data_IF_900622173752
#
_entry.id   IF_900622173752
#
_cell.length_a   1.000
_cell.length_b   1.000
_cell.length_c   1.000
_cell.angle_alpha   90.00
_cell.angle_beta   90.00
_cell.angle_gamma   90.00
#
_symmetry.space_group_name_H-M   'P 1'
#
loop_
_entity.id
_entity.type
_entity.pdbx_description
1 polymer ?
#
# COMPACT_ATOMS: atom_id res chain seq x y z
N UNK A 1 -11.86 8.11 8.93
CA UNK A 1 -11.52 7.48 7.30
C UNK A 1 -10.49 5.98 7.93
N UNK A 2 -9.90 5.43 7.30
CA UNK A 2 -9.14 4.39 7.51
C UNK A 2 -7.56 5.43 7.11
N UNK A 3 -6.67 4.91 7.92
CA UNK A 3 -5.67 5.62 7.92
C UNK A 3 -4.44 4.77 6.94
N UNK A 4 -3.48 5.68 6.14
CA UNK A 4 -2.91 5.21 5.67
C UNK A 4 -1.32 6.08 5.62
N UNK A 5 -0.61 4.81 5.42
CA UNK A 5 1.07 5.11 5.68
C UNK A 5 1.95 4.62 4.40
N UNK A 6 2.54 4.89 3.36
CA UNK A 6 3.22 4.85 2.40
C UNK A 6 4.81 4.93 3.23
N UNK A 7 5.76 3.88 2.97
CA UNK A 7 6.76 3.76 3.97
C UNK A 7 7.57 3.14 2.73
N UNK A 8 8.53 3.54 2.27
CA UNK A 8 9.38 3.01 0.84
C UNK A 8 11.01 3.88 1.16
N UNK A 9 11.59 3.27 0.38
CA UNK A 9 13.07 3.79 0.36
C UNK A 9 12.89 4.81 -0.91
N UNK A 10 13.74 5.90 -1.06
CA UNK A 10 14.16 7.23 -1.52
C UNK A 10 12.48 7.90 -1.70
N UNK A 11 12.33 8.74 -3.12
CA UNK A 11 11.23 9.28 -3.52
C UNK A 11 10.11 8.53 -3.84
N UNK A 12 9.62 7.06 -3.85
CA UNK A 12 8.81 6.65 -4.42
C UNK A 12 7.43 6.35 -3.76
N UNK A 13 7.40 6.56 -2.22
CA UNK A 13 5.88 6.77 -1.67
C UNK A 13 5.38 8.30 -1.83
N UNK A 14 6.40 9.28 -2.45
CA UNK A 14 5.47 10.52 -2.32
C UNK A 14 5.30 10.65 -4.20
N UNK A 15 6.23 9.70 -5.13
CA UNK A 15 5.23 9.65 -6.48
C UNK A 15 4.43 8.89 -5.74
N UNK A 16 3.84 8.10 -5.62
CA UNK A 16 2.55 7.40 -5.26
C UNK A 16 1.60 7.72 -4.94
N UNK A 17 1.60 9.15 -4.24
CA UNK A 17 0.77 9.56 -3.52
C UNK A 17 0.70 10.49 -5.01
N UNK A 18 1.25 10.95 -5.52
CA UNK A 18 1.22 12.30 -6.59
C UNK A 18 0.44 11.82 -8.02
N UNK A 19 0.78 10.26 -8.72
CA UNK A 19 -0.10 9.73 -9.04
C UNK A 19 -1.42 9.24 -8.82
N UNK A 20 -1.68 9.29 -7.67
CA UNK A 20 -2.73 8.33 -6.86
C UNK A 20 -3.71 10.15 -7.14
N UNK A 21 -3.32 10.72 -6.82
CA UNK A 21 -3.80 12.30 -6.59
C UNK A 21 -4.37 12.64 -7.75
N UNK A 22 -3.24 12.22 -8.91
CA UNK A 22 -3.91 12.73 -9.90
C UNK A 22 -5.00 11.79 -10.69
N UNK A 23 -4.97 10.72 -10.74
CA UNK A 23 -5.90 9.46 -10.89
C UNK A 23 -7.57 9.30 -9.87
N UNK A 24 -7.20 9.83 -9.22
CA UNK A 24 -8.43 9.71 -7.78
C UNK A 24 -8.49 10.72 -6.96
N UNK A 25 -7.84 11.38 -6.92
CA UNK A 25 -7.90 12.77 -6.22
C UNK A 25 -8.17 12.72 -4.77
N UNK A 26 -8.57 11.50 -3.95
CA UNK A 26 -8.96 11.45 -2.47
C UNK A 26 -7.78 11.09 -1.35
N UNK A 27 -6.34 11.89 -1.27
CA UNK A 27 -5.41 11.51 -1.00
C UNK A 27 -5.41 11.96 0.86
N UNK A 28 -6.36 12.39 1.39
CA UNK A 28 -6.38 12.78 2.67
C UNK A 28 -6.22 12.00 3.52
N UNK A 29 -5.58 12.23 4.58
CA UNK A 29 -5.48 11.23 5.83
C UNK A 29 -4.11 10.15 5.46
N UNK A 30 -3.47 10.57 4.37
CA UNK A 30 -2.10 9.60 3.90
C UNK A 30 -1.07 10.58 4.08
N UNK A 31 0.04 9.52 4.71
CA UNK A 31 1.20 9.99 5.20
C UNK A 31 2.46 9.12 4.46
N UNK A 32 3.57 9.90 4.55
CA UNK A 32 4.48 9.31 3.70
C UNK A 32 5.73 8.92 4.30
N UNK A 33 6.65 8.34 4.57
CA UNK A 33 8.36 8.15 4.90
C UNK A 33 8.97 7.22 4.38
N UNK A 34 10.09 8.16 3.92
CA UNK A 34 10.92 8.07 3.30
C UNK A 34 11.94 7.84 3.82
N UNK A 35 12.79 6.57 3.48
CA UNK A 35 14.29 6.85 3.82
C UNK A 35 15.28 6.50 2.88
N UNK A 36 16.10 7.45 3.17
CA UNK A 36 17.29 7.73 2.00
C UNK A 36 18.58 7.26 3.08
N UNK A 37 19.87 7.45 2.12
CA UNK A 37 21.33 6.44 2.51
C UNK A 37 21.08 7.20 3.68
N UNK A 38 21.73 8.54 3.96
CA UNK A 38 22.08 9.51 5.19
C UNK A 38 21.16 9.08 6.24
N UNK A 39 20.04 8.46 6.23
CA UNK A 39 19.17 7.83 7.16
C UNK A 39 19.38 7.43 8.38
N UNK A 40 19.20 7.47 9.92
CA UNK A 40 19.30 6.35 10.89
C UNK A 40 18.10 5.29 10.74
N UNK A 41 18.04 3.90 10.31
CA UNK A 41 17.05 3.03 10.66
C UNK A 41 16.66 3.09 11.80
N UNK A 42 17.69 3.24 12.74
CA UNK A 42 16.48 3.35 14.41
C UNK A 42 15.93 4.35 14.73
N UNK A 43 15.87 5.54 13.84
CA UNK A 43 14.72 6.45 13.98
C UNK A 43 13.74 6.36 13.23
N UNK A 44 13.52 4.86 12.38
CA UNK A 44 12.04 4.52 12.00
C UNK A 44 10.96 4.32 12.61
N UNK A 45 11.24 3.98 13.92
CA UNK A 45 10.34 3.49 14.99
C UNK A 45 9.66 4.52 15.59
N UNK A 46 10.30 5.71 15.98
CA UNK A 46 9.92 6.68 16.32
C UNK A 46 8.84 7.70 14.98
N UNK A 47 9.49 7.60 13.92
CA UNK A 47 8.59 8.01 12.86
C UNK A 47 6.99 7.16 12.62
N UNK A 48 7.82 5.79 12.49
CA UNK A 48 6.31 5.39 12.36
C UNK A 48 5.00 5.36 13.68
N UNK A 49 5.79 5.81 14.85
CA UNK A 49 4.81 6.01 15.93
C UNK A 49 3.75 7.38 15.98
N UNK A 50 4.70 8.35 15.35
CA UNK A 50 4.08 9.67 15.19
C UNK A 50 3.07 9.70 14.09
N UNK A 51 3.61 8.86 12.37
CA UNK A 51 2.45 8.85 11.96
C UNK A 51 1.17 8.21 11.68
N UNK A 52 1.69 6.59 12.78
CA UNK A 52 0.60 5.96 13.31
C UNK A 52 -0.56 7.06 14.03
N UNK A 53 -0.37 7.71 15.16
CA UNK A 53 -0.92 8.62 15.67
C UNK A 53 -1.55 9.68 14.69
N UNK A 54 -0.89 10.28 13.85
CA UNK A 54 -1.18 11.37 12.88
C UNK A 54 -2.40 11.06 12.19
N UNK A 55 -2.50 9.46 11.53
CA UNK A 55 -3.68 8.81 10.67
C UNK A 55 -4.81 7.95 11.55
N UNK A 56 -4.76 7.88 12.56
CA UNK A 56 -5.88 7.19 13.52
C UNK A 56 -6.80 8.01 13.57
N UNK A 57 -7.83 7.16 13.03
CA UNK A 57 -9.35 7.96 13.16
C UNK A 57 -10.29 6.61 13.92
N UNK A 58 -10.04 5.57 14.61
CA UNK A 58 -10.17 4.60 14.94
C UNK A 58 -10.94 3.58 14.05
N UNK A 59 -10.63 3.45 13.16
CA UNK A 59 -11.42 2.99 11.62
C UNK A 59 -10.57 2.06 11.28
N UNK A 60 -8.95 2.26 11.54
CA UNK A 60 -8.10 0.64 10.89
C UNK A 60 -6.76 2.14 10.10
N UNK A 61 -5.86 1.05 10.40
CA UNK A 61 -4.35 1.98 9.27
C UNK A 61 -4.23 0.88 8.41
N UNK A 62 -3.47 1.21 7.18
CA UNK A 62 -2.81 0.34 6.40
C UNK A 62 -1.33 1.39 6.27
N UNK A 63 -0.55 0.12 6.89
CA UNK A 63 1.08 0.52 6.37
C UNK A 63 1.39 0.01 5.01
N UNK A 64 1.72 0.39 3.94
CA UNK A 64 2.10 0.37 2.94
C UNK A 64 4.16 0.59 2.87
N UNK A 65 4.91 -0.81 2.58
CA UNK A 65 5.92 -0.63 1.97
C UNK A 65 6.42 -1.19 0.61
N UNK A 66 7.64 -1.21 0.48
CA UNK A 66 7.91 -1.59 -0.83
C UNK A 66 8.56 -3.10 -0.61
N UNK A 67 9.03 -3.32 0.11
CA UNK A 67 9.82 -4.77 0.30
C UNK A 67 9.67 -5.61 1.72
N UNK A 68 9.35 -6.59 1.56
CA UNK A 68 9.06 -7.31 2.69
C UNK A 68 10.13 -7.54 3.31
N UNK A 69 10.70 -8.30 4.66
CA UNK A 69 11.74 -8.39 5.36
C UNK A 69 12.99 -7.14 5.61
N UNK A 70 13.01 -6.01 4.95
CA UNK A 70 14.03 -4.90 4.99
C UNK A 70 13.23 -3.95 6.00
N UNK A 71 14.30 -3.18 6.16
CA UNK A 71 13.87 -2.37 7.10
C UNK A 71 13.18 -1.63 7.61
N UNK A 72 11.93 -1.01 6.26
CA UNK A 72 11.51 -0.10 6.66
C UNK A 72 10.34 -1.50 7.37
N UNK A 73 9.86 -2.50 6.57
CA UNK A 73 9.27 -3.48 7.35
C UNK A 73 9.45 -3.71 8.26
N UNK A 74 10.10 -4.64 8.39
CA UNK A 74 10.79 -4.78 9.99
C UNK A 74 10.50 -3.55 10.97
N UNK A 75 10.89 -2.38 11.23
CA UNK A 75 10.66 -1.56 12.12
C UNK A 75 8.85 -0.72 11.99
N UNK A 76 8.31 -0.81 11.19
CA UNK A 76 7.13 -0.38 10.80
C UNK A 76 6.21 -2.22 11.85
N UNK A 77 6.69 -3.34 11.83
CA UNK A 77 6.10 -4.42 12.79
C UNK A 77 6.70 -4.33 13.77
N UNK A 78 7.28 -3.76 14.31
CA UNK A 78 8.12 -3.77 15.68
C UNK A 78 7.10 -2.00 16.54
N UNK A 79 6.78 -1.08 15.74
CA UNK A 79 6.14 -0.09 16.21
C UNK A 79 4.71 -0.64 16.45
N UNK A 80 3.89 -1.21 15.33
CA UNK A 80 2.67 -1.66 15.66
C UNK A 80 2.41 -2.25 17.07
N UNK A 81 3.78 -3.60 16.93
CA UNK A 81 3.79 -4.29 17.82
C UNK A 81 3.44 -3.30 19.55
N UNK A 82 4.66 -2.31 19.74
CA UNK A 82 4.86 -1.74 20.72
C UNK A 82 3.32 -1.05 21.33
N UNK A 83 2.23 -0.88 19.95
CA UNK A 83 0.97 -0.44 20.67
C UNK A 83 -0.04 -1.08 21.21
N UNK A 84 -0.70 -0.83 21.68
CA UNK A 84 -1.85 -1.52 23.11
C UNK A 84 -2.82 -2.37 21.93
N UNK A 85 -3.22 -3.45 22.92
CA UNK A 85 -3.77 -4.90 21.68
C UNK A 85 -5.23 -4.29 20.78
N UNK A 86 -5.91 -3.38 21.43
CA UNK A 86 -6.81 -2.84 21.04
C UNK A 86 -6.62 -2.26 19.69
N UNK A 87 -5.29 -1.25 19.64
CA UNK A 87 -4.86 -0.52 19.02
C UNK A 87 -4.08 -1.39 17.69
N UNK A 88 -3.48 -2.09 18.04
CA UNK A 88 -2.77 -2.88 16.89
C UNK A 88 -2.97 -3.97 16.40
N UNK A 89 -4.69 -4.53 16.60
CA UNK A 89 -5.39 -5.57 16.19
C UNK A 89 -5.98 -4.64 14.85
N UNK A 90 -6.14 -3.66 14.52
CA UNK A 90 -6.80 -2.83 13.45
C UNK A 90 -5.69 -2.25 12.23
N UNK A 91 -4.28 -2.62 12.59
CA UNK A 91 -3.36 -2.30 12.04
C UNK A 91 -2.33 -2.99 11.19
N UNK A 92 -2.61 -3.08 9.63
CA UNK A 92 -2.01 -4.15 8.54
C UNK A 92 -0.78 -3.07 8.12
N UNK A 93 -0.15 -4.41 8.40
CA UNK A 93 1.43 -3.54 7.44
C UNK A 93 1.29 -4.81 5.63
N UNK A 94 1.31 -4.05 4.44
CA UNK A 94 1.43 -4.56 3.11
C UNK A 94 2.51 -3.66 2.72
N UNK A 95 3.02 -5.23 2.35
CA UNK A 95 4.47 -5.56 1.43
C UNK A 95 4.86 -5.32 0.22
N UNK A 96 5.40 -4.70 -1.03
CA UNK A 96 5.08 -5.01 -2.25
C UNK A 96 4.07 -4.13 -2.69
N UNK A 97 4.24 -2.59 -2.07
CA UNK A 97 3.53 -1.50 -2.82
C UNK A 97 3.44 -1.40 -4.37
N UNK A 98 2.29 -1.39 -4.69
CA UNK A 98 2.24 -0.55 -5.97
C UNK A 98 1.04 0.02 -6.30
N UNK A 99 1.03 0.86 -7.17
CA UNK A 99 -0.59 1.97 -7.62
C UNK A 99 -2.06 1.90 -7.51
N UNK A 100 -2.16 0.07 -7.95
CA UNK A 100 -3.30 -0.24 -8.47
C UNK A 100 -3.42 -0.56 -6.61
N UNK A 101 -2.67 -1.12 -5.58
CA UNK A 101 -2.69 -1.42 -3.91
C UNK A 101 -3.52 0.20 -3.80
N UNK A 102 -2.77 0.99 -3.67
CA UNK A 102 -3.10 2.57 -3.37
C UNK A 102 -4.34 3.09 -3.33
N UNK A 103 -4.77 3.14 -5.05
CA UNK A 103 -5.90 3.72 -5.44
C UNK A 103 -7.00 2.45 -5.15
N UNK A 104 -7.36 1.39 -5.09
CA UNK A 104 -7.81 0.47 -4.44
C UNK A 104 -8.19 0.77 -2.80
N UNK A 105 -7.09 1.06 -2.00
CA UNK A 105 -7.05 1.09 -0.77
C UNK A 105 -8.52 2.55 -0.98
N UNK A 106 -7.61 3.73 -1.34
CA UNK A 106 -8.57 5.18 -1.32
C UNK A 106 -10.55 4.69 -2.11
N UNK A 107 -10.37 3.83 -2.90
CA UNK A 107 -11.62 3.47 -3.03
C UNK A 107 -12.31 2.76 -2.15
N UNK A 108 -11.85 1.71 -1.36
CA UNK A 108 -12.38 0.72 0.00
C UNK A 108 -12.72 1.87 0.85
N UNK A 109 -12.26 3.17 0.94
CA UNK A 109 -12.18 4.48 2.11
C UNK A 109 -13.72 4.58 1.93
N UNK A 110 -13.86 4.95 0.46
CA UNK A 110 -15.17 5.50 -0.24
C UNK A 110 -16.53 5.35 -0.06
N UNK A 111 -15.82 3.40 0.07
CA UNK A 111 -17.48 2.48 0.70
C UNK A 111 -17.52 2.02 2.17
N UNK A 112 -16.76 3.09 2.47
CA UNK A 112 -16.80 2.73 3.94
C UNK A 112 -16.48 0.89 4.47
N UNK A 113 -15.38 0.29 3.68
CA UNK A 113 -15.28 -0.49 4.18
C UNK A 113 -14.37 -0.80 5.14
N UNK A 114 -14.88 -2.07 6.23
CA UNK A 114 -14.21 -2.58 7.12
C UNK A 114 -12.32 -2.70 7.06
N UNK A 115 -11.50 -2.11 8.29
CA UNK A 115 -10.39 -2.49 7.71
C UNK A 115 -9.83 -4.27 7.13
N UNK A 116 -10.32 -5.22 7.48
CA UNK A 116 -9.70 -6.39 6.69
C UNK A 116 -11.08 -6.33 5.70
N UNK A 117 -11.93 -6.18 5.85
CA UNK A 117 -12.08 -6.27 3.92
C UNK A 117 -11.08 -5.00 2.97
N UNK A 118 -10.85 -3.90 3.51
CA UNK A 118 -9.91 -3.34 2.81
C UNK A 118 -8.75 -3.73 2.24
N UNK A 119 -7.96 -4.46 3.40
CA UNK A 119 -6.80 -5.09 3.29
C UNK A 119 -6.59 -6.51 1.98
N UNK A 120 -7.84 -6.97 2.35
CA UNK A 120 -8.15 -8.39 1.42
C UNK A 120 -8.47 -7.30 -0.19
N UNK A 121 -8.73 -6.52 0.14
CA UNK A 121 -9.25 -6.12 -1.23
C UNK A 121 -8.40 -5.39 -1.95
N UNK A 122 -7.47 -4.95 -1.37
CA UNK A 122 -6.44 -4.65 -1.57
C UNK A 122 -5.05 -5.09 -2.11
N UNK A 123 -4.64 -6.09 -1.46
CA UNK A 123 -3.91 -7.35 -2.20
C UNK A 123 -4.63 -7.78 -3.05
N UNK A 124 -5.86 -8.37 -3.31
CA UNK A 124 -6.39 -9.11 -4.75
C UNK A 124 -6.23 -7.94 -5.66
N UNK A 125 -6.65 -6.87 -5.51
CA UNK A 125 -6.02 -5.92 -6.76
C UNK A 125 -5.05 -5.31 -7.09
N UNK A 126 -3.89 -5.13 -6.15
CA UNK A 126 -2.74 -5.95 -6.24
C UNK A 126 -1.71 -6.62 -7.23
N UNK A 127 -2.29 -7.80 -6.90
CA UNK A 127 -1.86 -8.96 -7.99
C UNK A 127 -2.60 -8.54 -8.93
N UNK A 128 -3.59 -8.47 -9.32
CA UNK A 128 -4.24 -8.78 -10.38
C UNK A 128 -4.50 -7.49 -11.67
N UNK A 129 -3.29 -6.37 -10.90
CA UNK A 129 -2.77 -5.24 -11.62
C UNK A 129 -1.14 -6.20 -11.89
N UNK A 130 -0.70 -6.93 -11.98
CA UNK A 130 0.29 -7.89 -12.85
C UNK A 130 -0.34 -8.39 -13.77
N UNK A 131 -0.06 -7.20 -14.91
CA UNK A 131 -0.32 -7.92 -16.30
C UNK A 131 0.51 -8.07 -17.48
N UNK A 132 0.97 -9.06 -18.06
CA UNK A 132 1.61 -8.90 -19.15
C UNK A 132 0.76 -8.89 -20.56
N UNK A 133 1.58 -8.69 -22.02
CA UNK A 133 1.14 -8.29 -22.81
C UNK A 133 2.69 -8.39 -23.71
N UNK A 134 2.58 -9.39 -24.92
CA UNK A 134 3.31 -9.10 -25.98
C UNK A 134 2.80 -9.67 -27.32
N UNK A 135 3.49 -9.09 -28.34
CA UNK A 135 2.65 -9.34 -30.08
C UNK A 135 2.54 -10.94 -30.29
N UNK A 136 3.46 -11.79 -29.35
CA UNK A 136 3.46 -13.28 -29.60
C UNK A 136 1.71 -13.59 -29.21
N UNK A 137 1.41 -13.47 -28.16
CA UNK A 137 0.82 -14.13 -27.67
C UNK A 137 -0.87 -13.53 -28.36
N UNK A 138 -0.53 -12.15 -29.08
CA UNK A 138 -1.94 -11.61 -29.94
C UNK A 138 -2.00 -12.52 -31.32
N UNK A 139 -0.89 -12.76 -32.02
CA UNK A 139 -0.54 -14.05 -32.71
C UNK A 139 -0.83 -15.15 -32.79
N UNK A 140 -0.83 -15.67 -31.31
CA UNK A 140 -1.96 -17.24 -30.92
C UNK A 140 -2.98 -16.72 -30.65
N UNK A 141 -3.75 -15.54 -30.30
CA UNK A 141 -5.26 -15.70 -29.92
C UNK A 141 -5.94 -15.41 -31.69
N UNK A 142 -5.15 -15.12 -32.24
CA UNK A 142 -5.62 -14.77 -34.02
C UNK A 142 -5.82 -16.06 -34.43
N UNK A 143 -4.19 -16.98 -34.66
CA UNK A 143 -4.36 -18.24 -34.96
C UNK A 143 -5.89 -19.14 -34.42
N UNK A 144 -6.16 -18.98 -32.48
CA UNK A 144 -7.17 -20.08 -32.47
C UNK A 144 -8.59 -19.64 -32.90
N UNK A 145 -8.90 -17.98 -33.15
CA UNK A 145 -10.31 -17.72 -33.88
C UNK A 145 -10.42 -18.11 -35.19
N UNK A 146 -8.97 -18.15 -35.91
CA UNK A 146 -9.33 -18.84 -37.48
C UNK A 146 -9.49 -20.16 -37.55
N UNK A 147 -8.98 -21.14 -36.36
CA UNK A 147 -9.42 -22.75 -36.27
C UNK A 147 -11.19 -22.86 -35.64
N UNK A 148 -11.76 -21.66 -35.70
CA UNK A 148 -13.08 -22.12 -34.99
C UNK A 148 -13.78 -21.98 -36.12
N UNK A 149 -13.79 -21.60 -37.28
CA UNK A 149 -13.78 -21.24 -38.74
C UNK A 149 -13.47 -22.43 -39.64
#
# INVERSE_FOLDING_TARGET
MIGMIIATHGEMSNGIVSAADLIIGSTDNIKTLNLFQEDDVQDLNGKFLKEIKAVDQNEGIIIFVDLAGASLYNQAVLAVNSLADEQKKKIHVVAGVNLPMVIDAINQRMIDASIEDAVASVVNVAQQGIVTWSAADNDTDDEEEDEEF
#
